data_IF_669499710695
#
_entry.id   IF_669499710695
#
_cell.length_a   1.000
_cell.length_b   1.000
_cell.length_c   1.000
_cell.angle_alpha   90.00
_cell.angle_beta   90.00
_cell.angle_gamma   90.00
#
_symmetry.space_group_name_H-M   'P 1'
#
loop_
_entity.id
_entity.type
_entity.pdbx_description
1 polymer ?
#
# COMPACT_ATOMS: atom_id res chain seq x y z
N UNK A 1 -12.74 4.71 -20.82
CA UNK A 1 -12.93 3.52 -20.21
C UNK A 1 -14.13 3.20 -20.08
N UNK A 2 -15.03 2.21 -19.45
CA UNK A 2 -16.20 1.68 -18.93
C UNK A 2 -16.39 0.65 -17.77
N UNK A 3 -16.30 1.07 -16.94
CA UNK A 3 -16.41 0.50 -15.47
C UNK A 3 -18.01 0.15 -14.79
N UNK A 4 -18.07 -1.30 -13.81
CA UNK A 4 -19.29 -1.03 -12.80
C UNK A 4 -18.77 -0.85 -11.63
N UNK A 5 -19.32 -0.08 -10.75
CA UNK A 5 -18.74 0.25 -9.64
C UNK A 5 -20.03 -0.03 -8.54
N UNK A 6 -19.63 -1.19 -7.76
CA UNK A 6 -20.48 -1.95 -6.55
C UNK A 6 -19.72 -1.56 -5.40
N UNK A 7 -20.56 -0.60 -4.64
CA UNK A 7 -19.98 -0.24 -3.25
C UNK A 7 -21.38 -0.62 -2.00
N UNK A 8 -20.73 -0.69 -0.64
CA UNK A 8 -21.17 -0.96 0.45
C UNK A 8 -21.90 -0.08 0.49
N UNK A 9 -23.38 0.21 1.38
CA UNK A 9 -23.50 1.13 2.01
C UNK A 9 -24.09 0.97 3.86
N UNK A 10 -23.09 0.21 3.79
CA UNK A 10 -23.12 0.04 5.94
C UNK A 10 -23.42 0.90 6.21
N UNK A 11 -23.99 1.31 7.24
CA UNK A 11 -24.44 3.02 8.03
C UNK A 11 -23.46 3.12 9.08
N UNK A 12 -22.52 1.73 9.23
CA UNK A 12 -21.29 2.21 10.60
C UNK A 12 -20.22 2.57 9.62
N UNK A 13 -19.82 2.34 8.25
CA UNK A 13 -18.95 2.82 7.62
C UNK A 13 -18.74 3.56 7.02
N UNK A 14 -17.62 4.38 6.54
CA UNK A 14 -17.42 5.48 5.08
C UNK A 14 -17.53 4.95 4.25
N UNK A 15 -17.83 3.98 3.72
CA UNK A 15 -18.23 3.75 2.25
C UNK A 15 -18.69 4.42 1.57
N UNK A 16 -20.11 5.30 1.89
CA UNK A 16 -20.38 5.81 0.74
C UNK A 16 -20.05 7.38 0.48
N UNK A 17 -18.91 7.40 1.92
CA UNK A 17 -18.63 9.03 1.46
C UNK A 17 -17.46 8.62 0.13
N UNK A 18 -16.53 7.31 0.72
CA UNK A 18 -15.63 7.30 0.10
C UNK A 18 -15.76 6.75 -1.26
N UNK A 19 -17.19 6.65 -1.76
CA UNK A 19 -17.94 5.98 -2.83
C UNK A 19 -18.32 7.32 -3.98
N UNK A 20 -17.86 8.45 -3.25
CA UNK A 20 -18.57 9.91 -3.97
C UNK A 20 -17.35 10.29 -4.70
N UNK A 21 -16.19 10.07 -3.98
CA UNK A 21 -15.09 10.69 -3.93
C UNK A 21 -14.38 9.69 -5.33
N UNK A 22 -14.45 8.18 -5.32
CA UNK A 22 -14.27 7.44 -6.46
C UNK A 22 -15.25 7.79 -7.64
N UNK A 23 -16.47 7.85 -7.74
CA UNK A 23 -17.53 8.08 -8.40
C UNK A 23 -16.87 9.66 -9.03
N UNK A 24 -16.39 11.03 -8.59
CA UNK A 24 -15.42 11.94 -8.90
C UNK A 24 -14.47 11.73 -9.38
N UNK A 25 -13.54 10.99 -9.47
CA UNK A 25 -11.74 10.41 -9.68
C UNK A 25 -12.13 9.87 -10.62
N UNK A 26 -13.01 9.06 -10.99
CA UNK A 26 -13.38 8.11 -12.50
C UNK A 26 -13.72 9.46 -13.24
N UNK A 27 -14.83 9.69 -13.08
CA UNK A 27 -15.10 10.92 -14.04
C UNK A 27 -14.20 12.17 -14.72
N UNK A 28 -13.30 12.47 -13.61
CA UNK A 28 -12.22 13.58 -13.71
C UNK A 28 -11.15 13.26 -14.61
N UNK A 29 -10.85 11.93 -15.04
CA UNK A 29 -9.99 11.35 -16.23
C UNK A 29 -11.01 10.47 -17.40
N UNK A 30 -12.15 10.83 -17.39
CA UNK A 30 -13.34 10.38 -18.60
C UNK A 30 -12.91 8.80 -18.26
N UNK A 31 -13.31 8.25 -17.33
CA UNK A 31 -13.87 6.70 -17.07
C UNK A 31 -15.19 6.73 -16.54
N UNK A 32 -16.44 6.31 -17.67
CA UNK A 32 -17.61 6.04 -17.36
C UNK A 32 -17.77 5.03 -16.50
N UNK A 33 -18.92 5.00 -15.55
CA UNK A 33 -19.56 3.82 -14.98
C UNK A 33 -21.19 3.51 -15.87
N UNK A 34 -21.17 2.35 -16.21
CA UNK A 34 -22.10 1.81 -16.82
C UNK A 34 -23.26 1.35 -15.78
N UNK A 35 -22.50 0.65 -14.71
CA UNK A 35 -23.63 0.43 -13.60
C UNK A 35 -23.26 0.73 -12.70
N UNK A 36 -23.80 1.19 -11.29
CA UNK A 36 -23.57 1.48 -9.85
C UNK A 36 -24.65 0.81 -9.15
N UNK A 37 -23.88 -0.35 -8.61
CA UNK A 37 -24.27 -1.04 -7.59
C UNK A 37 -23.93 -0.97 -5.85
N UNK A 38 -25.59 -1.08 -5.39
CA UNK A 38 -25.34 -1.59 -3.66
C UNK A 38 -25.38 -2.80 -2.80
N UNK A 39 -25.46 -2.77 -2.02
CA UNK A 39 -25.46 -3.96 -1.24
C UNK A 39 -25.71 -3.48 0.45
N UNK A 40 -26.52 -3.80 1.12
CA UNK A 40 -26.93 -2.72 2.55
C UNK A 40 -26.64 -3.86 3.97
N UNK A 41 -26.41 -4.78 3.75
CA UNK A 41 -25.58 -5.43 4.75
C UNK A 41 -24.29 -6.38 4.39
N UNK A 42 -23.38 -6.36 5.53
CA UNK A 42 -22.55 -6.87 5.92
C UNK A 42 -22.26 -8.62 5.42
N UNK A 43 -22.06 -8.65 4.42
CA UNK A 43 -21.64 -10.46 3.67
C UNK A 43 -20.92 -10.91 4.10
N UNK A 44 -21.72 -12.26 4.71
CA UNK A 44 -20.32 -13.49 5.12
C UNK A 44 -20.11 -14.43 4.31
N UNK A 45 -19.05 -14.65 3.02
CA UNK A 45 -19.15 -16.10 2.22
C UNK A 45 -20.04 -17.29 3.41
N UNK A 46 -20.71 -17.95 2.01
CA UNK A 46 -21.20 -19.26 3.57
C UNK A 46 -22.46 -19.07 4.26
N UNK A 47 -22.61 -18.22 4.88
CA UNK A 47 -24.04 -17.77 6.05
C UNK A 47 -24.86 -16.78 5.37
N UNK A 48 -25.12 -17.44 4.33
CA UNK A 48 -26.40 -16.35 3.94
C UNK A 48 -26.27 -15.76 1.71
N UNK A 49 -27.80 -15.55 1.43
CA UNK A 49 -27.60 -15.23 -0.09
C UNK A 49 -26.62 -14.64 -0.40
N UNK A 50 -25.76 -14.57 -1.14
CA UNK A 50 -25.15 -13.97 -2.19
C UNK A 50 -25.53 -12.80 -2.40
N UNK A 51 -25.49 -11.59 -2.13
CA UNK A 51 -25.79 -10.21 -2.48
C UNK A 51 -25.45 -10.08 -3.95
N UNK A 52 -23.82 -10.36 -4.15
CA UNK A 52 -23.74 -10.51 -5.71
C UNK A 52 -24.20 -11.00 -6.60
N UNK A 53 -24.91 -12.35 -6.21
CA UNK A 53 -25.15 -12.87 -7.50
C UNK A 53 -26.26 -11.78 -8.15
N UNK A 54 -27.34 -10.94 -7.70
CA UNK A 54 -28.29 -10.53 -8.63
C UNK A 54 -27.53 -9.27 -9.27
N UNK A 55 -26.64 -8.85 -8.82
CA UNK A 55 -25.60 -7.46 -8.84
C UNK A 55 -24.66 -7.78 -9.97
N UNK A 56 -23.95 -9.03 -10.16
CA UNK A 56 -23.53 -9.60 -11.50
C UNK A 56 -24.34 -9.85 -12.82
N UNK A 57 -25.63 -10.23 -12.12
CA UNK A 57 -26.80 -10.53 -13.40
C UNK A 57 -27.14 -9.51 -13.92
N UNK A 58 -27.49 -8.54 -13.53
CA UNK A 58 -28.32 -7.26 -14.13
C UNK A 58 -26.79 -6.16 -14.70
N UNK A 59 -25.07 -6.26 -14.55
CA UNK A 59 -24.29 -5.33 -15.13
C UNK A 59 -23.40 -6.29 -15.41
N UNK A 60 -23.46 -7.94 -16.09
CA UNK A 60 -21.80 -8.24 -16.85
C UNK A 60 -22.21 -7.95 -17.95
N UNK A 61 -22.88 -7.52 -18.63
CA UNK A 61 -23.50 -7.24 -20.14
C UNK A 61 -23.11 -5.87 -20.11
N UNK A 62 -22.90 -4.86 -19.25
CA UNK A 62 -22.81 -3.56 -19.46
C UNK A 62 -21.08 -3.28 -19.38
N UNK A 63 -20.43 -4.05 -18.45
CA UNK A 63 -18.85 -3.60 -18.83
C UNK A 63 -18.60 -4.93 -18.41
N UNK A 64 -17.16 -4.95 -18.61
CA UNK A 64 -15.75 -5.87 -18.17
C UNK A 64 -14.65 -6.08 -16.69
N UNK A 65 -15.16 -4.92 -16.50
CA UNK A 65 -14.28 -4.23 -15.28
C UNK A 65 -15.20 -3.69 -13.96
N UNK A 66 -15.03 -4.52 -13.45
CA UNK A 66 -15.73 -4.16 -11.75
C UNK A 66 -14.55 -3.41 -11.09
N UNK A 67 -15.07 -2.39 -10.08
CA UNK A 67 -14.51 -1.56 -9.72
C UNK A 67 -15.63 -2.08 -7.74
N UNK A 68 -15.04 -2.86 -6.49
CA UNK A 68 -15.58 -2.90 -5.76
C UNK A 68 -14.99 -2.27 -4.24
N UNK A 69 -16.02 -1.73 -3.67
CA UNK A 69 -15.49 -0.78 -2.49
C UNK A 69 -16.55 -1.28 -0.75
N UNK A 70 -15.90 -2.15 -0.06
CA UNK A 70 -16.54 -2.65 1.12
C UNK A 70 -15.78 -3.36 1.86
N UNK A 71 -16.26 -4.07 2.81
CA UNK A 71 -14.81 -5.17 3.31
C UNK A 71 -14.62 -5.86 2.93
N UNK A 72 -13.72 -5.89 3.19
CA UNK A 72 -12.65 -6.86 2.02
C UNK A 72 -12.77 -8.63 1.93
N UNK A 73 -13.53 -8.98 3.30
CA UNK A 73 -14.25 -10.34 3.59
C UNK A 73 -15.10 -10.69 2.40
N UNK A 74 -15.94 -9.63 1.98
CA UNK A 74 -17.11 -9.65 1.22
C UNK A 74 -16.66 -9.51 -0.53
N UNK A 75 -15.21 -9.14 -0.59
CA UNK A 75 -14.73 -9.34 -2.28
C UNK A 75 -14.83 -10.84 -2.40
N UNK A 76 -14.93 -11.78 -2.04
CA UNK A 76 -14.87 -13.63 -2.15
C UNK A 76 -16.08 -13.49 -2.40
N UNK A 77 -17.27 -13.14 -1.84
CA UNK A 77 -18.49 -13.15 -2.25
C UNK A 77 -18.46 -12.61 -4.04
N UNK A 78 -18.46 -11.79 -4.34
CA UNK A 78 -18.20 -11.00 -5.44
C UNK A 78 -17.21 -11.99 -6.73
N UNK A 79 -16.02 -12.52 -6.05
CA UNK A 79 -15.41 -12.93 -6.92
C UNK A 79 -16.08 -14.68 -7.16
N UNK A 80 -16.26 -15.47 -6.10
CA UNK A 80 -17.39 -16.53 -6.43
C UNK A 80 -18.49 -16.59 -7.19
N UNK A 81 -19.40 -15.33 -7.06
CA UNK A 81 -20.33 -15.17 -8.03
C UNK A 81 -20.12 -14.80 -9.49
N UNK A 82 -18.94 -14.14 -10.12
CA UNK A 82 -18.42 -14.33 -11.30
C UNK A 82 -18.03 -15.45 -11.76
N UNK A 83 -16.85 -16.50 -10.94
CA UNK A 83 -16.34 -17.23 -11.24
C UNK A 83 -17.45 -18.38 -11.32
N UNK A 84 -18.52 -18.54 -10.89
CA UNK A 84 -19.82 -19.59 -10.87
C UNK A 84 -20.52 -19.67 -12.38
N UNK A 85 -20.54 -17.97 -12.97
CA UNK A 85 -21.01 -17.84 -14.32
C UNK A 85 -20.40 -18.03 -15.37
N UNK A 86 -18.87 -18.71 -15.07
CA UNK A 86 -17.99 -18.61 -15.86
C UNK A 86 -17.03 -17.38 -16.73
N UNK A 87 -17.15 -16.33 -15.87
CA UNK A 87 -17.13 -15.02 -16.50
C UNK A 87 -15.69 -14.42 -16.06
N UNK A 88 -14.90 -15.08 -15.56
CA UNK A 88 -13.66 -14.86 -15.52
C UNK A 88 -12.83 -15.97 -16.21
N UNK A 89 -13.43 -17.65 -16.37
CA UNK A 89 -12.57 -18.39 -17.10
C UNK A 89 -11.67 -18.00 -18.37
N UNK A 90 -12.18 -17.21 -19.20
CA UNK A 90 -11.57 -16.36 -20.64
C UNK A 90 -10.55 -15.57 -20.28
N UNK A 91 -10.38 -15.09 -18.90
CA UNK A 91 -9.67 -13.51 -18.46
C UNK A 91 -10.14 -12.42 -18.80
N UNK A 92 -11.51 -12.38 -19.45
CA UNK A 92 -12.09 -11.15 -20.17
C UNK A 92 -13.08 -10.34 -19.07
N UNK A 93 -13.00 -10.52 -17.48
CA UNK A 93 -13.27 -9.70 -16.48
C UNK A 93 -12.49 -9.94 -15.92
N UNK A 94 -12.27 -8.54 -14.86
CA UNK A 94 -11.59 -8.34 -13.88
C UNK A 94 -12.22 -7.53 -13.10
N UNK A 95 -11.63 -7.72 -11.44
CA UNK A 95 -11.90 -7.14 -10.38
C UNK A 95 -11.24 -6.42 -10.04
N UNK A 96 -11.26 -4.67 -9.51
CA UNK A 96 -10.53 -3.98 -8.54
C UNK A 96 -11.13 -3.93 -7.40
N UNK A 97 -10.53 -4.14 -6.53
CA UNK A 97 -10.93 -4.20 -5.05
C UNK A 97 -10.65 -2.60 -4.44
N UNK A 98 -11.14 -2.17 -3.39
CA UNK A 98 -10.38 -0.67 -2.78
C UNK A 98 -10.43 -0.93 -0.90
N UNK A 99 -9.59 -1.66 -1.27
CA UNK A 99 -9.28 -2.08 0.24
C UNK A 99 -9.15 -0.54 1.39
N UNK A 100 -9.88 -0.28 2.11
CA UNK A 100 -9.39 1.00 3.30
C UNK A 100 -9.20 0.92 4.49
N UNK A 101 -9.11 -0.60 5.07
CA UNK A 101 -8.26 -1.10 5.88
C UNK A 101 -6.65 -1.05 5.22
N UNK A 102 -6.11 -1.15 6.68
CA UNK A 102 -4.49 -1.31 6.72
C UNK A 102 -4.65 -2.71 6.01
N UNK A 103 -3.07 -2.99 5.30
CA UNK A 103 -2.69 -4.21 4.98
C UNK A 103 -1.89 -4.62 6.22
N UNK A 104 -2.52 -6.21 6.41
CA UNK A 104 -1.73 -7.19 6.85
C UNK A 104 -0.34 -8.10 5.73
N UNK A 105 0.50 -7.52 6.13
CA UNK A 105 1.45 -8.30 5.34
C UNK A 105 1.58 -9.74 6.33
N UNK A 106 1.35 -10.25 7.24
CA UNK A 106 1.33 -11.43 8.09
C UNK A 106 0.07 -12.25 7.41
N UNK A 107 -0.91 -11.69 6.86
CA UNK A 107 -2.25 -12.69 6.45
C UNK A 107 -2.45 -12.33 5.24
N UNK A 108 -1.61 -12.20 4.61
CA UNK A 108 -2.25 -12.08 2.87
C UNK A 108 -3.21 -12.61 2.32
N UNK A 109 -3.32 -13.95 3.05
CA UNK A 109 -4.77 -14.93 2.68
C UNK A 109 -5.80 -14.86 2.94
N UNK A 110 -5.96 -13.54 3.71
CA UNK A 110 -7.07 -13.51 4.15
C UNK A 110 -8.07 -12.90 3.28
N UNK A 111 -7.82 -12.47 1.93
CA UNK A 111 -8.59 -11.86 0.61
C UNK A 111 -9.37 -13.21 0.10
N UNK A 112 -8.87 -14.61 0.31
CA UNK A 112 -8.75 -15.76 -0.46
C UNK A 112 -10.35 -16.80 0.08
N UNK A 113 -10.44 -16.10 1.38
CA UNK A 113 -11.11 -16.52 2.54
C UNK A 113 -12.42 -16.14 3.38
N UNK A 114 -13.35 -16.67 3.42
CA UNK A 114 -14.77 -16.23 4.37
C UNK A 114 -13.86 -15.72 5.84
N UNK A 115 -14.45 -14.81 6.18
CA UNK A 115 -14.10 -14.48 7.89
C UNK A 115 -14.12 -15.47 8.84
N UNK A 116 -14.74 -16.81 8.88
CA UNK A 116 -15.35 -17.28 9.77
C UNK A 116 -14.36 -18.93 9.36
N UNK A 117 -13.92 -18.65 8.23
CA UNK A 117 -13.44 -20.33 7.57
C UNK A 117 -11.95 -20.18 7.39
N UNK A 118 -11.13 -21.32 7.75
CA UNK A 118 -9.47 -21.74 7.58
C UNK A 118 -9.60 -22.44 6.08
N UNK A 119 -10.47 -22.88 5.51
CA UNK A 119 -9.81 -23.39 4.57
C UNK A 119 -10.27 -22.49 3.17
N UNK A 120 -9.57 -22.41 2.00
CA UNK A 120 -9.67 -21.95 0.95
C UNK A 120 -10.23 -22.29 -0.30
N UNK A 121 -11.02 -22.02 -0.44
CA UNK A 121 -11.87 -22.75 -1.39
C UNK A 121 -11.25 -22.67 -3.26
N UNK A 122 -10.96 -23.85 -4.33
CA UNK A 122 -10.16 -23.94 -5.28
C UNK A 122 -10.76 -23.20 -6.12
N UNK A 123 -11.76 -22.75 -6.17
CA UNK A 123 -12.45 -22.03 -7.09
C UNK A 123 -12.13 -20.36 -6.42
N UNK A 124 -12.46 -19.92 -5.37
CA UNK A 124 -11.58 -19.04 -5.17
C UNK A 124 -10.33 -18.41 -5.34
N UNK A 125 -9.15 -19.88 -5.46
CA UNK A 125 -7.85 -19.31 -5.71
C UNK A 125 -7.92 -19.49 -7.47
N UNK A 126 -8.64 -19.51 -7.89
CA UNK A 126 -8.90 -19.58 -9.52
C UNK A 126 -9.63 -17.55 -9.92
N UNK A 127 -10.84 -17.64 -9.46
CA UNK A 127 -11.23 -16.35 -9.18
C UNK A 127 -10.11 -14.92 -8.59
N UNK A 128 -9.45 -15.17 -8.25
CA UNK A 128 -8.52 -13.97 -7.76
C UNK A 128 -7.47 -14.52 -8.62
N UNK A 129 -7.52 -14.84 -9.29
CA UNK A 129 -6.55 -14.75 -10.76
C UNK A 129 -6.84 -13.67 -11.74
N UNK A 130 -8.04 -13.02 -11.51
CA UNK A 130 -8.66 -12.06 -11.75
C UNK A 130 -8.79 -10.88 -10.72
N UNK A 131 -8.21 -10.87 -9.67
CA UNK A 131 -8.46 -9.53 -8.66
C UNK A 131 -7.34 -8.69 -8.61
N UNK A 132 -7.69 -7.42 -9.04
CA UNK A 132 -6.58 -6.47 -7.96
C UNK A 132 -6.98 -5.99 -7.12
N UNK A 133 -6.08 -5.67 -5.67
CA UNK A 133 -6.16 -4.98 -4.68
C UNK A 133 -5.31 -3.53 -4.64
N UNK A 134 -6.34 -2.54 -4.67
CA UNK A 134 -5.86 -1.42 -4.46
C UNK A 134 -5.79 -0.99 -2.97
N UNK A 135 -4.89 -1.19 -2.12
CA UNK A 135 -4.68 -1.10 -0.67
C UNK A 135 -3.69 -0.22 -0.29
N UNK A 136 -3.72 0.59 1.37
CA UNK A 136 -2.70 1.65 1.58
C UNK A 136 -1.46 0.43 1.94
N UNK A 137 -0.24 1.21 1.47
CA UNK A 137 0.77 0.38 1.55
C UNK A 137 0.94 0.31 3.32
N UNK A 138 1.45 -0.89 3.40
CA UNK A 138 1.87 -1.23 5.26
C UNK A 138 2.70 -0.07 5.69
N UNK A 139 2.57 0.29 7.05
CA UNK A 139 3.47 1.19 7.42
C UNK A 139 4.87 0.44 7.79
N UNK A 140 6.19 1.31 7.65
CA UNK A 140 7.43 0.36 7.83
C UNK A 140 7.90 0.74 8.74
N UNK A 141 8.27 -0.10 9.74
CA UNK A 141 8.69 -0.48 11.06
C UNK A 141 7.49 -0.03 12.39
N UNK A 142 6.14 -0.16 11.85
CA UNK A 142 5.33 -0.50 12.68
C UNK A 142 5.38 -0.95 13.91
N UNK A 143 6.05 -2.41 14.25
CA UNK A 143 6.00 -3.01 15.11
C UNK A 143 6.63 -1.95 16.12
N UNK A 144 8.10 -1.56 15.82
CA UNK A 144 9.15 -0.82 17.08
C UNK A 144 8.07 0.10 17.35
N UNK A 145 7.57 1.05 16.58
CA UNK A 145 6.30 2.34 17.09
C UNK A 145 5.51 1.56 18.17
N UNK A 146 4.73 0.70 17.67
CA UNK A 146 3.85 -0.54 18.33
C UNK A 146 4.50 -0.41 20.17
N UNK A 147 5.53 -1.14 20.22
CA UNK A 147 6.06 -1.91 21.13
C UNK A 147 6.91 -0.58 22.03
N UNK A 148 7.15 0.91 21.46
CA UNK A 148 7.18 1.83 22.07
C UNK A 148 6.01 2.90 23.02
N UNK A 149 4.66 2.78 22.09
CA UNK A 149 3.76 3.29 22.29
C UNK A 149 3.25 2.11 23.27
N UNK A 150 3.31 0.88 23.64
CA UNK A 150 2.72 -0.08 24.64
C UNK A 150 3.30 0.64 25.75
N UNK A 151 4.53 0.89 25.66
CA UNK A 151 5.47 0.87 26.86
C UNK A 151 5.28 2.26 27.31
N UNK A 152 5.24 3.22 26.54
CA UNK A 152 4.83 4.80 27.00
C UNK A 152 3.82 4.81 27.62
N UNK A 153 2.75 4.17 27.31
CA UNK A 153 1.38 4.41 27.79
C UNK A 153 1.25 3.87 29.39
N UNK A 154 2.30 3.17 29.58
CA UNK A 154 2.00 2.19 31.08
C UNK A 154 2.67 3.25 32.03
N UNK A 155 3.45 4.42 31.20
CA UNK A 155 4.10 5.00 32.10
C UNK A 155 3.84 6.18 32.68
N UNK A 156 3.96 7.58 33.71
CA UNK A 156 3.50 8.48 33.91
C UNK A 156 3.85 9.49 32.37
N UNK A 157 2.33 10.24 32.33
CA UNK A 157 1.28 10.62 33.00
C UNK A 157 0.46 9.85 32.53
N UNK A 158 0.64 9.03 31.45
CA UNK A 158 -0.86 8.42 31.18
C UNK A 158 -1.04 7.16 32.33
N UNK A 159 -0.37 5.83 32.85
CA UNK A 159 -0.49 5.07 33.80
C UNK A 159 -1.42 3.88 33.01
N UNK A 160 -1.47 3.95 31.91
CA UNK A 160 -2.59 3.07 31.43
C UNK A 160 -1.60 1.67 30.90
N UNK A 161 -2.38 0.63 31.96
CA UNK A 161 -1.54 -0.61 32.40
C UNK A 161 -2.12 -1.46 30.74
N UNK A 162 -1.14 -2.14 30.13
CA UNK A 162 -1.79 -3.40 29.06
C UNK A 162 -2.17 -4.63 29.79
N UNK A 163 -3.78 -4.82 29.24
CA UNK A 163 -4.59 -5.96 30.44
C UNK A 163 -3.95 -7.46 29.50
N UNK A 164 -3.14 -7.15 28.12
CA UNK A 164 -3.12 -8.68 28.01
C UNK A 164 -1.86 -8.76 28.14
N UNK A 165 -0.44 -8.00 29.01
CA UNK A 165 1.05 -8.83 29.24
C UNK A 165 0.97 -9.68 29.84
N UNK A 166 -0.04 -10.59 30.31
CA UNK A 166 0.61 -11.92 31.44
C UNK A 166 -0.20 -12.66 30.51
N UNK A 167 -0.69 -12.51 29.10
CA UNK A 167 -0.34 -13.38 27.72
C UNK A 167 0.81 -13.10 27.10
N UNK A 168 1.42 -12.28 26.93
CA UNK A 168 2.29 -11.83 26.19
C UNK A 168 2.25 -11.00 25.36
N UNK A 169 0.91 -10.62 25.30
CA UNK A 169 0.25 -9.75 24.20
C UNK A 169 0.81 -8.67 24.43
N UNK A 170 0.92 -8.03 23.15
CA UNK A 170 0.43 -6.32 23.58
C UNK A 170 -0.95 -5.45 22.72
N UNK A 171 -1.14 -4.43 23.02
CA UNK A 171 -2.39 -3.21 22.45
C UNK A 171 -1.91 -3.57 21.10
N UNK A 172 -2.89 -3.74 19.93
CA UNK A 172 -3.25 -3.16 18.62
C UNK A 172 -3.04 -1.86 19.00
N UNK A 173 -2.12 -1.22 18.50
CA UNK A 173 -2.41 0.76 17.97
C UNK A 173 -2.58 0.76 16.73
N UNK A 174 -4.07 1.75 16.75
CA UNK A 174 -3.80 1.72 15.22
C UNK A 174 -3.42 2.98 14.27
N UNK A 175 -3.29 2.62 13.35
CA UNK A 175 -2.21 3.52 12.17
C UNK A 175 -2.99 5.10 12.27
N UNK A 176 -4.09 5.53 12.92
CA UNK A 176 -3.82 6.54 13.22
C UNK A 176 -3.45 7.19 14.09
N UNK A 177 -2.54 6.77 15.37
CA UNK A 177 -1.90 6.75 16.41
C UNK A 177 -0.51 7.05 15.22
N UNK A 178 -0.34 6.20 14.29
CA UNK A 178 1.45 6.75 13.76
C UNK A 178 1.02 8.29 12.82
N UNK A 179 -0.20 8.49 12.33
CA UNK A 179 -0.48 9.37 11.65
C UNK A 179 -0.32 10.83 12.76
N UNK A 180 -1.36 10.73 13.88
CA UNK A 180 -0.50 11.75 15.00
C UNK A 180 0.58 11.92 15.15
N UNK A 181 1.53 10.88 15.59
CA UNK A 181 3.02 11.10 15.84
C UNK A 181 3.88 11.91 14.81
N UNK A 182 3.97 11.19 13.14
CA UNK A 182 3.66 12.13 12.28
C UNK A 182 3.82 13.46 11.86
N UNK A 183 2.46 13.66 12.33
CA UNK A 183 1.38 15.31 12.11
C UNK A 183 2.60 16.19 13.11
N UNK A 184 2.90 15.70 14.61
CA UNK A 184 3.86 16.26 15.28
C UNK A 184 5.43 17.01 14.55
N UNK A 185 5.83 15.82 13.61
CA UNK A 185 6.85 15.92 13.34
C UNK A 185 6.87 17.00 12.18
N UNK A 186 5.66 16.87 11.14
CA UNK A 186 5.76 17.35 10.26
C UNK A 186 5.87 19.56 11.01
N UNK A 187 4.85 19.69 11.88
CA UNK A 187 4.58 20.75 12.57
C UNK A 187 5.90 21.48 13.30
N UNK A 188 6.84 20.00 14.03
CA UNK A 188 8.54 20.81 14.78
C UNK A 188 8.96 21.46 13.63
N UNK A 189 8.93 20.15 12.39
CA UNK A 189 9.95 21.26 10.79
C UNK A 189 9.44 22.17 10.50
N UNK A 190 8.10 22.59 10.33
CA UNK A 190 7.33 23.81 9.68
C UNK A 190 7.35 24.76 11.13
N UNK A 191 7.51 24.55 12.11
CA UNK A 191 7.90 25.44 13.17
C UNK A 191 9.30 25.76 13.17
N UNK A 192 10.22 25.04 12.81
CA UNK A 192 11.61 25.24 12.77
C UNK A 192 12.07 26.31 11.87
N UNK A 193 11.35 26.02 10.41
CA UNK A 193 11.61 26.62 9.33
C UNK A 193 11.23 27.90 9.44
N UNK A 194 9.80 28.35 10.18
CA UNK A 194 9.18 29.62 10.66
C UNK A 194 10.09 30.56 11.42
N UNK A 195 10.75 29.73 12.47
CA UNK A 195 11.75 30.70 13.46
C UNK A 195 12.95 30.67 12.30
N UNK A 196 13.91 29.89 11.59
CA UNK A 196 14.55 30.36 10.73
C UNK A 196 14.52 31.61 10.17
N UNK A 197 13.47 31.78 9.64
CA UNK A 197 13.18 32.81 8.80
C UNK A 197 12.33 34.01 8.98
N UNK A 198 12.90 33.90 10.68
CA UNK A 198 12.09 35.17 11.54
C UNK A 198 10.83 35.58 10.91
N UNK A 199 9.87 34.35 10.99
CA UNK A 199 8.63 35.03 11.04
C UNK A 199 8.09 34.59 12.10
N UNK A 200 6.22 35.11 12.04
CA UNK A 200 5.40 35.17 13.50
C UNK A 200 5.19 33.44 13.71
N UNK A 201 5.48 32.53 14.76
CA UNK A 201 5.04 31.28 14.99
C UNK A 201 3.31 30.94 15.56
N UNK A 202 3.26 32.35 15.66
CA UNK A 202 1.45 32.49 15.76
C UNK A 202 0.72 32.34 15.07
N UNK A 203 1.40 33.29 13.65
CA UNK A 203 0.36 33.38 12.51
C UNK A 203 0.33 32.03 11.73
N UNK A 204 -1.14 31.13 12.14
CA UNK A 204 -1.10 30.15 11.71
C UNK A 204 -1.36 30.02 10.46
N UNK A 205 -2.13 31.21 9.37
CA UNK A 205 -1.92 31.03 7.90
C UNK A 205 -0.88 31.37 7.61
N UNK A 206 0.63 31.97 7.97
CA UNK A 206 1.42 31.87 7.52
C UNK A 206 2.42 30.98 7.59
N UNK A 207 2.20 29.89 8.78
CA UNK A 207 2.87 28.52 9.49
C UNK A 207 2.05 27.38 7.89
N UNK A 208 1.24 27.74 7.11
CA UNK A 208 0.77 27.21 6.23
C UNK A 208 1.62 26.87 4.96
N UNK A 209 2.44 27.55 4.96
CA UNK A 209 3.04 27.27 3.84
C UNK A 209 4.51 26.50 4.05
N UNK A 210 4.93 26.36 4.97
CA UNK A 210 5.70 25.24 5.69
C UNK A 210 5.24 23.46 5.99
N UNK A 211 4.07 23.69 5.78
CA UNK A 211 3.47 22.37 6.00
C UNK A 211 2.79 22.11 4.85
N UNK A 212 2.37 22.35 3.56
CA UNK A 212 1.43 22.42 2.56
C UNK A 212 2.79 22.32 1.13
N UNK A 213 2.25 20.96 0.31
CA UNK A 213 3.21 21.40 -0.83
C UNK A 213 5.10 20.56 -0.59
N UNK A 214 4.80 20.10 0.81
CA UNK A 214 6.67 19.79 1.29
C UNK A 214 6.51 17.81 1.69
N UNK A 215 6.92 17.22 1.11
CA UNK A 215 7.37 15.70 1.35
C UNK A 215 8.47 15.49 2.50
N UNK A 216 8.20 14.27 3.64
CA UNK A 216 9.30 14.25 4.37
C UNK A 216 10.77 13.63 4.06
N UNK A 217 11.02 12.93 2.72
CA UNK A 217 11.82 13.08 1.97
C UNK A 217 11.58 13.21 0.78
N UNK A 218 12.44 13.98 0.02
CA UNK A 218 12.72 14.01 -1.21
C UNK A 218 14.54 13.26 -1.75
N UNK A 219 13.80 13.04 -3.42
CA UNK A 219 15.13 12.42 -3.74
C UNK A 219 14.93 13.63 -5.23
N UNK A 220 16.57 14.33 -5.16
CA UNK A 220 16.25 15.30 -6.64
C UNK A 220 16.45 14.25 -7.58
N UNK A 221 15.90 14.88 -8.89
CA UNK A 221 16.22 14.12 -10.43
C UNK A 221 17.31 13.76 -10.26
N UNK A 222 18.73 14.22 -10.30
CA UNK A 222 19.53 14.30 -10.87
C UNK A 222 20.10 12.39 -10.06
N UNK A 223 20.02 12.51 -8.18
CA UNK A 223 19.85 11.23 -8.01
C UNK A 223 19.06 10.35 -8.18
N UNK A 224 17.74 10.81 -8.82
CA UNK A 224 16.17 9.65 -9.25
C UNK A 224 17.05 8.72 -10.37
N UNK A 225 18.05 9.47 -11.13
CA UNK A 225 18.28 8.77 -12.70
C UNK A 225 19.50 7.62 -11.98
N UNK A 226 20.11 7.41 -11.06
CA UNK A 226 21.36 6.56 -10.10
C UNK A 226 20.44 5.47 -9.42
N UNK A 227 20.73 4.28 -9.91
CA UNK A 227 20.70 2.69 -9.04
C UNK A 227 20.98 2.75 -8.00
N UNK A 228 21.82 3.65 -7.15
CA UNK A 228 22.58 3.43 -5.96
C UNK A 228 21.25 4.42 -5.09
N UNK A 229 20.49 5.25 -5.59
CA UNK A 229 19.50 6.38 -4.75
C UNK A 229 18.12 4.82 -4.22
N UNK A 230 18.38 3.72 -4.73
CA UNK A 230 17.22 3.06 -4.63
C UNK A 230 18.07 1.86 -3.97
N UNK A 231 17.30 1.51 -2.50
CA UNK A 231 17.74 1.14 -1.28
C UNK A 231 16.74 -0.29 -1.49
N UNK A 232 17.87 -1.57 -1.01
CA UNK A 232 17.27 -2.78 -0.13
C UNK A 232 16.69 -2.66 1.23
N UNK A 233 15.80 -2.91 1.72
CA UNK A 233 15.21 -3.15 2.98
C UNK A 233 15.43 -4.41 3.46
N UNK A 234 16.50 -5.10 3.57
CA UNK A 234 16.84 -6.42 3.63
C UNK A 234 17.74 -6.69 4.85
N UNK A 235 17.62 -7.91 5.62
CA UNK A 235 18.99 -8.09 6.59
C UNK A 235 19.97 -8.12 5.65
N UNK A 236 21.09 -7.72 6.20
CA UNK A 236 22.50 -7.77 5.58
C UNK A 236 22.96 -9.06 5.19
N UNK A 237 23.10 -9.65 3.91
CA UNK A 237 23.64 -10.81 3.62
C UNK A 237 24.72 -11.06 4.94
N UNK A 238 25.65 -10.22 5.19
CA UNK A 238 27.58 -10.54 5.77
C UNK A 238 27.15 -10.22 6.97
N UNK A 239 27.98 -11.12 7.51
CA UNK A 239 28.11 -10.63 9.09
C UNK A 239 28.57 -9.17 9.67
N UNK A 240 27.34 -8.37 10.10
CA UNK A 240 27.85 -6.98 10.14
C UNK A 240 28.47 -6.79 11.46
N UNK A 241 29.17 -8.07 11.74
CA UNK A 241 30.04 -8.26 13.31
C UNK A 241 31.35 -7.43 13.09
N UNK A 242 32.02 -7.38 11.88
CA UNK A 242 33.28 -6.57 11.48
C UNK A 242 33.53 -5.81 10.42
N UNK A 243 32.72 -4.96 10.44
CA UNK A 243 33.29 -3.80 9.39
C UNK A 243 33.31 -2.31 10.48
N UNK A 244 34.63 -2.13 10.76
CA UNK A 244 34.92 -1.18 11.67
C UNK A 244 34.33 0.42 11.20
N UNK A 245 33.69 0.63 12.67
CA UNK A 245 32.78 2.11 12.15
C UNK A 245 33.22 2.91 11.72
N UNK A 246 34.70 3.08 11.25
CA UNK A 246 35.09 4.30 11.00
C UNK A 246 35.60 4.66 9.21
N UNK A 247 35.44 3.32 8.87
CA UNK A 247 35.69 3.39 7.44
C UNK A 247 33.87 3.75 6.47
N UNK A 248 32.84 4.07 6.86
CA UNK A 248 31.92 3.95 6.00
C UNK A 248 31.37 5.40 6.77
N UNK A 249 31.82 6.79 6.69
CA UNK A 249 31.43 7.77 6.80
C UNK A 249 32.08 8.73 6.23
N UNK A 250 31.93 9.88 5.02
CA UNK A 250 32.34 11.05 5.09
C UNK A 250 31.79 12.11 6.15
N UNK A 251 32.08 12.76 5.94
CA UNK A 251 31.92 13.51 7.37
C UNK A 251 30.24 14.35 6.65
N UNK A 252 29.44 14.02 7.23
CA UNK A 252 27.78 14.56 6.94
C UNK A 252 26.89 13.12 6.47
N UNK A 253 27.61 12.11 6.52
CA UNK A 253 25.99 11.08 5.80
C UNK A 253 25.46 10.65 7.08
N UNK A 254 24.23 10.39 6.73
CA UNK A 254 22.99 10.06 7.81
C UNK A 254 23.03 8.68 8.30
N UNK A 255 23.38 8.46 9.22
CA UNK A 255 23.75 7.01 10.43
C UNK A 255 22.48 6.06 9.96
N UNK A 256 21.50 6.72 9.62
CA UNK A 256 19.81 5.40 10.20
C UNK A 256 20.14 4.72 8.61
N UNK A 257 21.24 4.90 7.70
CA UNK A 257 20.52 4.37 6.34
C UNK A 257 21.63 3.11 5.69
N UNK A 258 22.50 3.32 7.12
CA UNK A 258 24.44 1.82 6.81
C UNK A 258 23.62 0.41 6.87
N UNK A 259 22.19 0.14 6.76
CA UNK A 259 21.99 -0.97 6.63
C UNK A 259 21.40 -1.68 5.57
N UNK A 260 20.97 -0.87 5.02
CA UNK A 260 20.61 -0.78 3.90
C UNK A 260 21.30 -0.83 2.25
N UNK A 261 21.40 -2.08 1.24
CA UNK A 261 22.37 -2.01 0.41
C UNK A 261 21.50 -1.38 -0.75
N UNK A 262 22.64 -0.72 -1.64
CA UNK A 262 22.04 0.01 -2.83
C UNK A 262 21.68 -1.17 -3.76
N UNK A 263 20.67 -0.76 -4.44
CA UNK A 263 20.24 -2.18 -5.68
C UNK A 263 20.74 -2.25 -6.65
N UNK A 264 22.16 -0.96 -6.85
CA UNK A 264 23.16 -1.13 -7.90
C UNK A 264 24.23 -1.97 -7.60
N UNK A 265 24.32 -2.72 -6.45
CA UNK A 265 25.15 -3.78 -6.13
C UNK A 265 24.39 -5.30 -5.85
N UNK A 266 23.36 -5.37 -6.69
CA UNK A 266 22.84 -6.56 -7.05
C UNK A 266 23.44 -8.00 -7.72
N UNK A 267 23.47 -8.95 -7.66
CA UNK A 267 24.12 -9.73 -8.61
C UNK A 267 22.85 -10.82 -8.91
N UNK A 268 23.06 -10.97 -10.03
CA UNK A 268 24.16 -10.73 -11.62
C UNK A 268 24.08 -8.92 -11.57
N UNK A 269 25.13 -8.38 -12.29
CA UNK A 269 25.14 -7.19 -11.88
C UNK A 269 24.38 -6.89 -13.34
N UNK A 270 23.62 -6.11 -13.59
CA UNK A 270 22.57 -4.98 -14.69
C UNK A 270 20.88 -6.16 -14.19
N UNK A 271 20.76 -6.78 -13.05
CA UNK A 271 19.64 -7.44 -12.84
C UNK A 271 18.42 -6.55 -12.75
N UNK A 272 18.87 -5.19 -12.82
CA UNK A 272 17.67 -4.08 -12.56
C UNK A 272 17.99 -2.72 -13.78
N UNK A 273 16.66 -2.87 -14.31
CA UNK A 273 16.56 -1.67 -15.30
C UNK A 273 15.65 -0.54 -14.64
N UNK A 274 16.70 0.98 -14.54
CA UNK A 274 16.36 2.40 -14.91
C UNK A 274 15.85 2.68 -16.33
N UNK A 275 14.68 3.20 -16.03
CA UNK A 275 14.16 3.92 -16.89
C UNK A 275 13.47 4.90 -16.69
N UNK A 276 13.39 6.86 -17.31
CA UNK A 276 12.92 7.48 -16.95
C UNK A 276 12.18 8.11 -18.29
N UNK A 277 11.11 8.53 -18.30
CA UNK A 277 10.28 9.14 -19.63
C UNK A 277 11.28 10.25 -20.14
N UNK A 278 10.88 11.11 -21.69
CA UNK A 278 11.55 12.14 -21.93
C UNK A 278 11.85 13.49 -21.49
N UNK A 279 10.76 13.48 -20.55
CA UNK A 279 10.75 14.76 -19.49
C UNK A 279 11.69 14.56 -18.15
N UNK A 280 11.82 12.98 -17.64
CA UNK A 280 12.49 13.04 -16.24
C UNK A 280 11.39 13.17 -15.30
N UNK A 281 10.05 13.25 -15.75
CA UNK A 281 9.24 13.17 -14.60
C UNK A 281 8.66 12.08 -13.80
N UNK A 282 8.68 10.74 -14.33
CA UNK A 282 8.78 9.84 -13.93
C UNK A 282 9.68 8.42 -14.00
N UNK A 283 10.81 8.09 -13.07
CA UNK A 283 11.72 7.46 -13.23
C UNK A 283 11.22 5.78 -13.10
N UNK A 284 10.77 4.81 -13.64
CA UNK A 284 10.62 3.67 -13.61
C UNK A 284 12.03 2.23 -13.18
N UNK A 285 11.76 2.11 -12.25
CA UNK A 285 12.76 0.40 -12.22
C UNK A 285 12.28 -1.19 -12.39
N UNK A 286 12.42 -1.92 -12.96
CA UNK A 286 12.17 -3.08 -13.32
C UNK A 286 13.08 -3.99 -13.06
N UNK A 287 12.52 -5.22 -12.55
CA UNK A 287 13.37 -6.21 -11.51
C UNK A 287 13.51 -7.16 -12.78
N UNK A 288 14.95 -7.81 -13.43
CA UNK A 288 14.88 -9.03 -14.30
C UNK A 288 15.14 -10.40 -13.29
N UNK A 289 15.35 -10.16 -12.15
CA UNK A 289 15.39 -11.35 -11.16
C UNK A 289 13.75 -11.77 -11.33
N UNK A 290 12.76 -11.02 -11.17
CA UNK A 290 11.09 -11.13 -10.87
C UNK A 290 10.83 -10.47 -12.48
N UNK A 291 10.58 -11.00 -13.37
CA UNK A 291 9.80 -10.23 -14.11
C UNK A 291 8.40 -10.15 -13.98
N UNK A 292 8.16 -9.28 -14.46
CA UNK A 292 6.43 -7.75 -14.05
C UNK A 292 6.82 -7.02 -12.77
N UNK A 293 7.96 -7.44 -12.10
CA UNK A 293 7.97 -6.15 -10.87
C UNK A 293 8.62 -5.09 -11.42
N UNK A 294 7.54 -3.78 -11.23
CA UNK A 294 7.65 -2.48 -11.94
C UNK A 294 7.32 -1.74 -10.54
N UNK A 295 8.47 -0.62 -10.41
CA UNK A 295 8.49 0.46 -9.00
C UNK A 295 8.76 1.87 -10.84
N UNK A 296 7.67 3.09 -9.94
CA UNK A 296 7.59 4.29 -10.61
C UNK A 296 7.56 5.06 -9.31
N UNK A 297 8.52 5.95 -9.61
CA UNK A 297 9.09 7.34 -8.53
C UNK A 297 8.30 8.63 -9.38
N UNK A 298 7.71 9.57 -8.72
CA UNK A 298 8.24 10.98 -9.46
C UNK A 298 9.01 11.83 -8.89
N UNK A 299 10.35 12.42 -9.38
CA UNK A 299 11.24 13.10 -8.32
C UNK A 299 10.97 14.08 -8.12
N UNK A 300 11.85 14.62 -6.72
CA UNK A 300 10.72 15.93 -5.65
C UNK A 300 9.79 15.74 -5.33
N UNK A 301 8.73 14.35 -5.47
CA UNK A 301 7.90 14.69 -5.09
C UNK A 301 7.95 13.71 -3.81
N UNK A 302 7.06 13.22 -2.70
CA UNK A 302 7.04 12.07 -2.43
C UNK A 302 5.69 10.43 -3.27
N UNK A 303 5.55 11.04 -4.45
CA UNK A 303 4.91 9.78 -4.78
C UNK A 303 5.77 8.97 -5.84
N UNK A 304 5.15 7.53 -5.21
CA UNK A 304 5.97 6.38 -5.32
C UNK A 304 4.79 5.01 -5.45
N UNK A 305 4.97 4.18 -6.34
CA UNK A 305 4.32 3.08 -6.19
C UNK A 305 4.79 1.90 -7.10
N UNK A 306 4.48 0.79 -6.69
CA UNK A 306 5.44 -0.50 -7.09
C UNK A 306 3.78 -1.58 -7.74
N UNK A 307 4.25 -2.33 -8.41
CA UNK A 307 3.75 -2.99 -9.05
C UNK A 307 3.69 -4.74 -9.70
N UNK A 308 3.38 -6.06 -9.64
CA UNK A 308 3.82 -6.75 -9.66
C UNK A 308 3.00 -8.01 -10.26
N UNK A 309 3.47 -7.89 -11.66
CA UNK A 309 2.45 -8.61 -12.37
C UNK A 309 3.04 -9.77 -13.12
N UNK A 310 3.10 -10.65 -12.61
CA UNK A 310 3.31 -11.96 -12.80
C UNK A 310 3.01 -13.41 -12.11
N UNK A 311 3.89 -14.75 -12.03
CA UNK A 311 3.57 -16.20 -11.24
C UNK A 311 4.03 -16.30 -10.01
N UNK A 312 4.65 -15.20 -9.28
CA UNK A 312 5.90 -14.74 -8.23
C UNK A 312 6.84 -16.36 -8.54
N UNK A 313 7.20 -16.08 -9.59
CA UNK A 313 8.59 -17.12 -10.19
C UNK A 313 9.91 -16.04 -9.99
N UNK A 314 10.88 -16.54 -10.37
CA UNK A 314 12.44 -15.72 -10.35
C UNK A 314 12.49 -15.99 -11.62
N UNK A 315 13.62 -15.07 -12.30
CA UNK A 315 13.90 -15.97 -13.41
C UNK A 315 15.30 -16.36 -12.99
N UNK A 316 15.32 -17.59 -12.83
CA UNK A 316 16.88 -18.29 -12.45
C UNK A 316 18.11 -18.38 -13.79
N UNK A 317 17.27 -18.04 -14.71
CA UNK A 317 18.54 -17.92 -16.05
C UNK A 317 18.99 -16.85 -16.07
N UNK A 318 18.38 -15.67 -15.68
CA UNK A 318 18.57 -14.57 -16.06
C UNK A 318 20.70 -14.27 -15.58
N UNK A 319 21.32 -14.99 -14.81
CA UNK A 319 22.60 -15.01 -14.89
C UNK A 319 23.49 -15.35 -16.24
N UNK A 320 22.64 -16.29 -17.12
CA UNK A 320 23.44 -16.46 -18.67
C UNK A 320 22.68 -15.61 -19.36
N UNK A 321 21.95 -14.65 -18.98
CA UNK A 321 21.17 -13.86 -20.04
C UNK A 321 22.11 -12.33 -20.05
N UNK A 322 22.76 -11.89 -18.73
CA UNK A 322 22.78 -10.15 -18.39
C UNK A 322 24.45 -9.89 -18.51
#
# INVERSE_FOLDING_TARGET
>A
MKVSFLYSIDPDSTFKEISRTIVSALDDVGIQIKFLGTWSYIYHHGYGENPFDKLVEQSYQESRIYVILGHNFEYLGMMMSLQRRGLLDKGEYFVVGVDIEQYENQNPMKYLKGLLKDEIEEDAKKAFQSYLGVVASPPIGFEVFATKVNKYMQLPPFNFPNPVSSFGGMKKVPAEGAYLYDAVYVYARALNECLINKEDPYDGRGMMKYIFGRTYFRLPVEDALKLESYLHYRLPDSDVSFAPTTLICPPGGDRALQFLEPISRDYPPGCWSLQSDALQEVVTIKSLWWPGFTFCHIPETGEYNSIYMGYGERNDDLPFMV
#
